data_IF_790800020528
#
_entry.id   IF_790800020528
#
_cell.length_a   1.000
_cell.length_b   1.000
_cell.length_c   1.000
_cell.angle_alpha   90.00
_cell.angle_beta   90.00
_cell.angle_gamma   90.00
#
_symmetry.space_group_name_H-M   'P 1'
#
loop_
_entity.id
_entity.type
_entity.pdbx_description
1 polymer ?
#
# COMPACT_ATOMS: atom_id res chain seq x y z
N UNK A 1 6.45 -27.75 -32.55
CA UNK A 1 5.70 -26.81 -31.54
C UNK A 1 4.43 -27.18 -32.22
N UNK A 2 3.29 -27.15 -30.82
CA UNK A 2 1.97 -28.19 -31.10
C UNK A 2 1.01 -26.47 -31.00
N UNK A 3 0.75 -26.69 -31.95
CA UNK A 3 -1.01 -25.13 -31.89
C UNK A 3 -1.79 -25.64 -30.93
N UNK A 4 -1.47 -24.95 -29.36
CA UNK A 4 -2.71 -25.05 -28.52
C UNK A 4 -3.86 -24.20 -29.28
N UNK A 5 -5.01 -25.01 -30.04
CA UNK A 5 -5.88 -24.60 -30.45
C UNK A 5 -7.14 -23.94 -28.89
N UNK A 6 -7.73 -22.77 -29.18
CA UNK A 6 -8.53 -22.27 -27.92
C UNK A 6 -9.35 -23.00 -27.94
N UNK A 7 -9.98 -23.12 -26.39
CA UNK A 7 -11.02 -24.60 -26.03
C UNK A 7 -12.45 -24.38 -26.27
N UNK A 8 -12.65 -22.89 -27.21
CA UNK A 8 -14.05 -22.36 -27.39
C UNK A 8 -14.33 -22.39 -28.60
N UNK A 9 -15.54 -22.90 -29.31
CA UNK A 9 -16.53 -23.24 -30.15
C UNK A 9 -17.53 -22.58 -30.25
N UNK A 10 -17.97 -21.47 -31.01
CA UNK A 10 -18.26 -21.23 -31.88
C UNK A 10 -20.30 -20.42 -31.33
N UNK A 11 -20.62 -19.49 -30.36
CA UNK A 11 -21.38 -18.75 -30.18
C UNK A 11 -21.31 -17.46 -30.88
N UNK A 12 -21.38 -17.15 -31.76
CA UNK A 12 -20.63 -15.93 -32.34
C UNK A 12 -20.70 -14.47 -32.07
N UNK A 13 -21.72 -14.24 -30.78
CA UNK A 13 -21.44 -12.51 -30.63
C UNK A 13 -21.03 -12.66 -28.93
N UNK A 14 -21.66 -13.61 -27.86
CA UNK A 14 -21.42 -13.23 -26.81
C UNK A 14 -19.97 -14.23 -25.82
N UNK A 15 -19.52 -15.35 -27.22
CA UNK A 15 -18.16 -15.99 -27.52
C UNK A 15 -17.07 -14.77 -27.02
N UNK A 16 -17.29 -13.40 -28.01
CA UNK A 16 -16.62 -12.72 -28.51
C UNK A 16 -16.09 -12.24 -27.77
N UNK A 17 -17.08 -11.30 -26.76
CA UNK A 17 -17.29 -10.44 -25.68
C UNK A 17 -17.26 -10.62 -24.62
N UNK A 18 -17.01 -12.53 -24.15
CA UNK A 18 -16.36 -12.84 -23.39
C UNK A 18 -14.65 -12.94 -23.10
N UNK A 19 -14.36 -13.19 -24.64
CA UNK A 19 -12.75 -13.64 -24.82
C UNK A 19 -12.00 -12.33 -24.76
N UNK A 20 -12.88 -11.16 -25.09
CA UNK A 20 -12.78 -9.77 -25.18
C UNK A 20 -12.23 -9.44 -23.59
N UNK A 21 -13.38 -9.26 -22.64
CA UNK A 21 -12.93 -9.34 -20.93
C UNK A 21 -12.16 -10.20 -20.98
N UNK A 22 -11.93 -11.35 -20.72
CA UNK A 22 -11.01 -12.16 -20.16
C UNK A 22 -9.33 -12.12 -20.78
N UNK A 23 -9.49 -11.09 -22.05
CA UNK A 23 -7.81 -10.70 -22.39
C UNK A 23 -7.99 -9.34 -21.51
N UNK A 24 -9.02 -8.24 -21.62
CA UNK A 24 -8.31 -7.26 -20.60
C UNK A 24 -7.94 -7.75 -19.36
N UNK A 25 -8.67 -8.31 -18.39
CA UNK A 25 -8.13 -9.19 -17.32
C UNK A 25 -6.71 -9.65 -16.81
N UNK A 26 -6.52 -10.55 -18.30
CA UNK A 26 -5.59 -10.93 -18.03
C UNK A 26 -3.82 -10.17 -18.32
N UNK A 27 -4.78 -9.06 -18.63
CA UNK A 27 -3.87 -7.84 -19.83
C UNK A 27 -3.06 -7.27 -18.18
N UNK A 28 -4.32 -6.48 -16.99
CA UNK A 28 -4.15 -6.50 -15.78
C UNK A 28 -3.78 -7.42 -15.19
N UNK A 29 -3.94 -8.53 -14.93
CA UNK A 29 -3.26 -9.64 -13.93
C UNK A 29 -2.11 -9.57 -14.41
N UNK A 30 -1.32 -9.70 -15.69
CA UNK A 30 0.18 -9.36 -16.18
C UNK A 30 0.98 -8.11 -15.85
N UNK A 31 0.08 -7.01 -16.15
CA UNK A 31 0.58 -5.66 -15.51
C UNK A 31 0.85 -5.98 -14.15
N UNK A 32 0.12 -6.08 -13.09
CA UNK A 32 0.55 -5.81 -11.57
C UNK A 32 1.81 -6.82 -11.20
N UNK A 33 2.04 -7.94 -11.90
CA UNK A 33 3.40 -8.55 -11.69
C UNK A 33 4.40 -7.54 -11.85
N UNK A 34 4.42 -6.41 -12.37
CA UNK A 34 5.40 -5.51 -12.25
C UNK A 34 5.25 -4.57 -11.25
N UNK A 35 4.52 -4.44 -10.08
CA UNK A 35 4.76 -4.01 -8.30
C UNK A 35 6.18 -4.85 -7.86
N UNK A 36 6.22 -6.29 -8.42
CA UNK A 36 7.22 -6.85 -7.78
C UNK A 36 8.96 -6.39 -8.01
N UNK A 37 8.86 -5.38 -8.84
CA UNK A 37 10.41 -4.32 -9.25
C UNK A 37 10.17 -3.28 -8.78
N UNK A 38 9.23 -2.88 -7.90
CA UNK A 38 9.59 -1.53 -7.55
C UNK A 38 9.93 -1.53 -5.88
N UNK A 39 10.84 -1.37 -5.59
CA UNK A 39 11.62 -1.20 -4.10
C UNK A 39 11.14 -0.66 -3.12
N UNK A 40 10.97 -0.43 -1.96
CA UNK A 40 11.06 0.56 -1.22
C UNK A 40 12.14 0.56 -0.32
N UNK A 41 12.21 1.64 0.27
CA UNK A 41 13.23 1.91 1.69
C UNK A 41 13.36 1.12 2.73
N UNK A 42 12.18 0.25 2.86
CA UNK A 42 11.86 -0.21 4.10
C UNK A 42 12.55 -2.40 3.86
N UNK A 43 13.36 -2.41 4.79
CA UNK A 43 14.21 -3.65 4.41
C UNK A 43 13.36 -4.86 5.30
N UNK A 44 13.12 -6.25 5.09
CA UNK A 44 12.58 -7.36 5.14
C UNK A 44 12.76 -7.38 6.88
N UNK A 45 12.52 -8.04 7.29
CA UNK A 45 12.61 -8.24 8.82
C UNK A 45 13.94 -8.99 8.84
N UNK A 46 14.53 -8.98 10.24
CA UNK A 46 16.30 -9.66 10.24
C UNK A 46 16.96 -9.13 9.32
N UNK A 47 16.79 -7.99 8.77
CA UNK A 47 17.90 -7.03 7.76
C UNK A 47 18.13 -7.66 6.54
N UNK A 48 17.25 -8.20 5.76
CA UNK A 48 16.78 -8.70 4.48
C UNK A 48 17.18 -7.84 3.08
N UNK A 49 16.88 -7.97 2.23
CA UNK A 49 16.72 -7.26 1.25
C UNK A 49 15.74 -6.02 0.85
N UNK A 50 15.47 -4.99 0.54
CA UNK A 50 14.40 -3.80 0.81
C UNK A 50 13.38 -4.84 0.03
N UNK A 51 12.10 -4.51 0.74
CA UNK A 51 10.48 -4.69 0.38
C UNK A 51 10.26 -4.27 -0.72
N UNK A 52 9.40 -5.16 -1.90
CA UNK A 52 8.87 -4.56 -3.24
C UNK A 52 6.97 -4.40 -2.72
N UNK A 53 6.60 -3.81 -3.51
CA UNK A 53 4.98 -3.07 -2.99
C UNK A 53 4.36 -4.40 -3.02
N UNK A 54 4.23 -5.76 -3.90
CA UNK A 54 3.71 -6.52 -3.78
C UNK A 54 3.85 -7.57 -2.36
N UNK A 55 5.19 -7.64 -2.65
CA UNK A 55 5.38 -7.95 -0.61
C UNK A 55 4.24 -6.99 0.57
N UNK A 56 4.66 -5.77 0.50
CA UNK A 56 4.08 -4.54 1.37
C UNK A 56 2.71 -5.19 1.26
N UNK A 57 1.67 -4.84 0.05
CA UNK A 57 0.02 -4.99 -0.16
C UNK A 57 -0.04 -6.34 0.22
N UNK A 58 0.77 -7.42 0.06
CA UNK A 58 0.29 -9.03 0.58
C UNK A 58 0.30 -8.51 2.27
N UNK A 59 1.68 -8.59 2.61
CA UNK A 59 1.44 -8.11 4.44
C UNK A 59 0.61 -7.46 4.75
N UNK A 60 0.06 -6.28 4.64
CA UNK A 60 -0.70 -4.90 5.23
C UNK A 60 -2.23 -5.97 4.72
N UNK A 61 -2.40 -6.61 3.45
CA UNK A 61 -4.17 -7.20 3.85
C UNK A 61 -4.02 -8.51 4.95
N UNK A 62 -3.28 -9.33 4.77
CA UNK A 62 -3.20 -9.75 5.96
C UNK A 62 -2.92 -9.53 7.61
N UNK A 63 -2.50 -8.23 7.39
CA UNK A 63 -2.14 -7.39 9.08
C UNK A 63 -3.93 -6.90 9.46
N UNK A 64 -4.00 -6.38 8.35
CA UNK A 64 -5.43 -5.95 8.11
C UNK A 64 -7.05 -6.71 8.46
N UNK A 65 -6.67 -8.14 8.36
CA UNK A 65 -7.50 -9.85 8.60
C UNK A 65 -7.26 -9.76 10.12
N UNK A 66 -5.84 -9.94 10.63
CA UNK A 66 -5.85 -10.38 11.95
C UNK A 66 -6.08 -9.38 12.78
N UNK A 67 -5.84 -7.77 12.34
CA UNK A 67 -5.63 -6.59 13.31
C UNK A 67 -7.22 -5.70 13.20
N UNK A 68 -8.29 -6.87 12.76
CA UNK A 68 -9.05 -6.11 12.49
C UNK A 68 -10.55 -5.26 14.08
N UNK A 69 -10.11 -6.33 14.49
CA UNK A 69 -10.46 -6.67 16.03
C UNK A 69 -10.45 -4.70 16.90
N UNK A 70 -9.33 -4.14 16.45
CA UNK A 70 -8.77 -2.81 16.77
C UNK A 70 -9.02 -1.70 15.82
N UNK A 71 -9.89 -1.93 14.57
CA UNK A 71 -10.75 -0.78 14.30
C UNK A 71 -11.20 0.18 14.81
N UNK A 72 -11.56 0.98 14.85
CA UNK A 72 -12.54 2.13 15.90
C UNK A 72 -13.38 1.58 15.55
N UNK A 73 -14.26 1.90 14.34
CA UNK A 73 -15.39 1.38 13.76
C UNK A 73 -15.37 0.21 13.36
N UNK A 74 -16.66 -0.57 12.63
CA UNK A 74 -16.90 -1.55 12.15
C UNK A 74 -16.75 -1.60 10.93
N UNK A 75 -15.33 -2.41 10.50
CA UNK A 75 -15.57 -2.49 8.73
C UNK A 75 -15.78 -3.83 8.01
N UNK A 76 -15.92 -3.47 6.77
CA UNK A 76 -15.78 -4.53 5.31
C UNK A 76 -14.42 -4.86 5.09
N UNK A 77 -13.96 -5.95 6.00
CA UNK A 77 -12.94 -6.60 5.92
C UNK A 77 -12.35 -6.84 4.54
N UNK A 78 -13.33 -7.60 3.69
CA UNK A 78 -12.48 -7.73 2.49
C UNK A 78 -12.41 -6.66 1.44
N UNK A 79 -12.72 -5.66 1.80
CA UNK A 79 -13.37 -4.33 0.91
C UNK A 79 -11.51 -3.55 1.57
N UNK A 80 -11.49 -3.62 2.79
CA UNK A 80 -10.20 -3.20 3.43
C UNK A 80 -8.81 -3.59 2.82
N UNK A 81 -8.75 -5.30 2.82
CA UNK A 81 -8.05 -5.90 1.69
C UNK A 81 -7.65 -5.98 0.74
N UNK A 82 -8.63 -5.60 0.19
CA UNK A 82 -9.07 -5.24 -1.83
C UNK A 82 -7.88 -3.70 -1.60
N UNK A 83 -8.71 -2.78 -0.76
CA UNK A 83 -7.72 -1.24 -0.35
C UNK A 83 -6.21 -1.33 -0.15
N UNK A 84 -5.62 -2.35 0.95
CA UNK A 84 -4.29 -2.72 1.04
C UNK A 84 -3.62 -2.88 0.06
N UNK A 85 -4.46 -4.18 -0.94
CA UNK A 85 -3.39 -5.19 -2.28
C UNK A 85 -3.25 -4.15 -3.70
N UNK A 86 -3.98 -3.14 -3.92
CA UNK A 86 -4.10 -2.12 -4.97
C UNK A 86 -3.77 -1.12 -4.86
N UNK A 87 -3.92 0.07 -3.51
CA UNK A 87 -3.24 1.28 -3.33
C UNK A 87 -2.09 1.14 -3.98
N UNK A 88 -0.77 0.91 -4.16
CA UNK A 88 0.30 0.90 -4.83
C UNK A 88 0.76 0.63 -5.87
N UNK A 89 -0.42 -0.20 -6.68
CA UNK A 89 -0.48 -0.43 -7.77
C UNK A 89 -0.16 0.84 -9.04
N UNK A 90 -0.45 2.17 -8.64
CA UNK A 90 -0.20 3.02 -9.19
C UNK A 90 1.57 3.16 -9.28
N UNK A 91 2.24 2.85 -8.37
CA UNK A 91 3.82 2.85 -8.23
C UNK A 91 4.70 2.34 -10.03
N UNK A 92 3.88 0.99 -10.23
CA UNK A 92 4.21 0.56 -11.29
C UNK A 92 4.59 1.42 -12.54
N UNK A 93 3.70 3.00 -12.59
CA UNK A 93 4.34 4.19 -13.28
C UNK A 93 5.12 5.11 -12.73
N UNK A 94 4.53 5.18 -11.37
CA UNK A 94 4.92 6.31 -10.53
C UNK A 94 6.31 6.07 -9.73
N UNK A 95 6.26 4.87 -9.64
CA UNK A 95 7.77 5.08 -8.56
C UNK A 95 7.39 5.09 -7.20
N UNK A 96 7.54 4.37 -6.19
CA UNK A 96 7.85 4.46 -4.68
C UNK A 96 8.60 5.85 -4.31
N UNK A 97 7.89 6.60 -4.17
CA UNK A 97 8.04 8.10 -3.35
C UNK A 97 8.45 7.74 -2.07
N UNK A 98 9.63 8.06 -1.68
CA UNK A 98 10.01 7.89 0.11
C UNK A 98 9.13 8.91 0.79
N UNK A 99 8.68 8.48 1.27
CA UNK A 99 7.75 8.77 2.61
C UNK A 99 7.81 10.24 3.29
N UNK A 100 9.54 10.49 3.54
CA UNK A 100 10.14 11.37 3.78
C UNK A 100 10.94 12.43 2.83
N UNK A 101 10.77 12.05 1.59
CA UNK A 101 11.13 13.00 0.24
C UNK A 101 10.44 14.17 -0.23
N UNK A 102 10.64 15.62 0.37
CA UNK A 102 9.75 16.64 0.21
C UNK A 102 9.48 16.83 -1.39
N UNK A 103 10.91 16.30 -2.18
CA UNK A 103 11.03 16.65 -3.58
C UNK A 103 9.69 16.19 -4.44
N UNK A 104 10.05 14.53 -4.26
CA UNK A 104 9.48 13.43 -4.51
C UNK A 104 7.44 13.74 -4.81
N UNK A 105 7.58 14.20 -3.20
CA UNK A 105 5.67 14.28 -2.80
C UNK A 105 5.29 15.70 -3.56
N UNK A 106 6.21 16.31 -3.73
CA UNK A 106 5.71 17.89 -4.55
C UNK A 106 5.12 16.85 -6.40
N UNK A 107 5.38 16.06 -6.85
CA UNK A 107 4.81 15.66 -7.71
C UNK A 107 4.16 14.48 -8.05
N UNK A 108 4.13 13.49 -6.97
CA UNK A 108 3.81 12.15 -6.69
C UNK A 108 2.37 12.04 -6.87
N UNK A 109 1.60 13.20 -6.30
CA UNK A 109 -0.38 13.19 -6.74
C UNK A 109 -0.45 12.81 -8.25
N UNK A 110 0.53 13.80 -9.10
CA UNK A 110 0.20 13.86 -10.68
C UNK A 110 0.57 12.68 -10.64
N UNK A 111 1.51 11.88 -11.12
CA UNK A 111 2.29 10.78 -11.31
C UNK A 111 1.24 9.63 -11.36
N UNK A 112 0.98 9.63 -10.04
CA UNK A 112 -0.14 8.56 -9.01
C UNK A 112 -1.41 8.89 -10.21
N UNK A 113 -2.06 10.13 -10.46
CA UNK A 113 -3.33 10.06 -11.39
C UNK A 113 -3.19 9.96 -12.63
N UNK A 114 -2.05 9.84 -13.16
CA UNK A 114 -1.48 9.12 -14.41
C UNK A 114 -1.76 7.59 -14.53
N UNK A 115 -0.86 7.41 -13.82
CA UNK A 115 -0.56 5.90 -13.96
C UNK A 115 -1.99 5.16 -12.76
N UNK A 116 -3.30 5.75 -12.84
CA UNK A 116 -4.62 5.36 -12.23
C UNK A 116 -4.89 5.40 -13.49
N UNK A 117 -5.28 6.29 -14.20
CA UNK A 117 -6.01 5.63 -15.81
C UNK A 117 -5.32 5.33 -16.37
N UNK A 118 -4.33 5.17 -16.80
CA UNK A 118 -3.02 4.02 -18.08
C UNK A 118 -3.71 2.63 -17.45
N UNK A 119 -3.52 2.55 -16.06
CA UNK A 119 -3.26 0.85 -15.67
C UNK A 119 -5.01 0.40 -14.82
N UNK A 120 -6.06 0.93 -14.54
CA UNK A 120 -7.07 0.73 -14.53
C UNK A 120 -7.66 0.59 -15.98
N UNK A 121 -7.17 1.58 -17.13
CA UNK A 121 -7.48 1.23 -18.31
C UNK A 121 -7.61 0.05 -19.45
N UNK A 122 -6.96 -0.91 -18.45
CA UNK A 122 -6.86 -2.34 -19.15
C UNK A 122 -7.74 -2.91 -18.64
N UNK A 123 -8.31 -2.62 -17.48
CA UNK A 123 -9.81 -3.70 -17.44
C UNK A 123 -11.00 -3.09 -18.13
N UNK A 124 -11.99 -3.90 -18.02
CA UNK A 124 -12.99 -4.22 -18.50
C UNK A 124 -14.36 -3.03 -17.78
N UNK A 125 -14.53 -2.12 -18.63
CA UNK A 125 -15.27 -1.29 -17.94
C UNK A 125 -16.02 -1.09 -16.58
N UNK A 126 -16.51 -1.95 -16.34
CA UNK A 126 -17.12 -1.99 -15.03
C UNK A 126 -15.98 -2.29 -13.71
N UNK A 127 -15.11 -3.08 -14.29
CA UNK A 127 -13.92 -3.47 -13.26
C UNK A 127 -12.91 -2.45 -12.90
N UNK A 128 -12.90 -1.46 -14.12
CA UNK A 128 -12.37 0.04 -13.79
C UNK A 128 -13.23 0.91 -13.17
N UNK A 129 -14.36 0.80 -13.55
CA UNK A 129 -14.78 1.87 -12.33
C UNK A 129 -14.73 1.18 -10.65
N UNK A 130 -15.16 -0.05 -10.33
CA UNK A 130 -14.86 -0.60 -9.27
C UNK A 130 -14.00 0.03 -8.70
N UNK A 131 -12.39 -0.65 -9.08
CA UNK A 131 -11.01 -0.10 -8.63
C UNK A 131 -10.93 1.10 -8.73
N UNK A 132 -11.20 1.77 -9.67
CA UNK A 132 -10.79 3.27 -9.15
C UNK A 132 -11.74 3.83 -7.84
N UNK A 133 -12.85 3.39 -8.22
CA UNK A 133 -13.86 4.12 -6.46
C UNK A 133 -13.31 3.02 -5.34
N UNK A 134 -12.45 2.48 -5.71
CA UNK A 134 -11.65 1.65 -3.94
C UNK A 134 -10.27 2.32 -4.16
N UNK A 135 -9.88 2.89 -5.08
CA UNK A 135 -8.51 3.35 -4.67
C UNK A 135 -8.92 5.19 -4.17
N UNK A 136 -9.81 5.62 -5.04
CA UNK A 136 -10.22 6.81 -4.26
C UNK A 136 -10.95 6.90 -3.10
N UNK A 137 -11.34 5.69 -2.72
CA UNK A 137 -12.04 5.93 -1.24
C UNK A 137 -10.41 5.51 -0.29
N UNK A 138 -9.53 4.67 -0.47
CA UNK A 138 -8.56 4.95 0.21
C UNK A 138 -7.73 6.23 0.38
N UNK A 139 -7.61 6.89 -0.90
CA UNK A 139 -7.13 8.01 -1.04
C UNK A 139 -7.65 9.46 -0.55
N UNK A 140 -8.91 9.04 -0.14
CA UNK A 140 -9.60 10.11 0.70
C UNK A 140 -9.64 10.24 1.96
N UNK A 141 -9.55 9.02 2.66
CA UNK A 141 -9.09 8.82 3.90
C UNK A 141 -10.27 9.23 4.86
N UNK A 142 -11.21 8.90 4.34
CA UNK A 142 -13.03 9.59 4.72
C UNK A 142 -13.69 8.23 5.49
N UNK A 143 -14.01 7.05 5.14
CA UNK A 143 -14.48 5.74 5.47
C UNK A 143 -13.84 5.19 6.86
N UNK A 144 -14.91 4.25 7.26
CA UNK A 144 -13.87 3.42 8.69
C UNK A 144 -12.66 2.29 7.78
N UNK A 145 -13.19 2.09 6.54
CA UNK A 145 -12.09 1.44 5.64
C UNK A 145 -11.27 1.84 5.13
N UNK A 146 -11.35 3.04 4.75
CA UNK A 146 -9.83 3.57 4.02
C UNK A 146 -9.09 4.42 5.67
N UNK A 147 -9.99 4.41 6.30
CA UNK A 147 -8.76 4.85 7.84
C UNK A 147 -8.06 3.98 8.06
N UNK A 148 -8.98 2.79 8.43
CA UNK A 148 -8.11 1.61 8.97
C UNK A 148 -7.09 0.37 7.63
N UNK A 149 -7.39 0.99 6.10
CA UNK A 149 -6.45 0.68 5.48
C UNK A 149 -4.99 1.09 5.66
N UNK A 150 -5.37 2.67 5.77
CA UNK A 150 -3.71 3.48 6.20
C UNK A 150 -3.59 3.38 7.32
N UNK A 151 -4.21 2.61 8.17
CA UNK A 151 -3.59 2.20 9.33
C UNK A 151 -1.95 0.80 9.73
N UNK A 152 -2.70 0.28 8.37
CA UNK A 152 -1.51 -0.67 7.88
C UNK A 152 -0.66 -0.23 7.00
N UNK A 153 -1.32 0.87 6.57
CA UNK A 153 0.03 0.82 5.35
C UNK A 153 1.53 1.83 6.39
N UNK A 154 0.63 2.29 7.36
CA UNK A 154 1.97 2.85 7.99
C UNK A 154 2.29 1.99 9.51
N UNK A 155 1.54 1.00 9.99
CA UNK A 155 2.28 -0.18 10.86
C UNK A 155 2.71 -0.90 10.21
N UNK A 156 2.97 -1.03 8.77
CA UNK A 156 3.45 -2.22 8.59
C UNK A 156 5.33 -2.00 8.24
N UNK A 157 5.63 -0.72 7.54
CA UNK A 157 7.11 -0.44 7.21
C UNK A 157 7.57 -0.32 8.98
N UNK A 158 6.59 0.36 10.03
CA UNK A 158 7.05 0.90 10.80
C UNK A 158 7.58 -0.70 11.56
N UNK A 159 6.25 -1.98 11.88
CA UNK A 159 6.67 -3.11 12.84
C UNK A 159 8.30 -3.61 12.00
N UNK A 160 8.19 -3.63 10.61
CA UNK A 160 9.34 -4.32 9.66
C UNK A 160 10.81 -3.48 11.17
N UNK A 161 10.94 -1.71 10.74
CA UNK A 161 11.63 -0.89 11.39
C UNK A 161 11.73 -1.13 12.85
N UNK A 162 11.15 -1.56 13.19
CA UNK A 162 11.17 -1.74 14.71
C UNK A 162 11.61 -3.31 15.00
N UNK A 163 11.28 -4.28 14.04
CA UNK A 163 12.24 -5.81 14.19
C UNK A 163 13.62 -5.68 13.83
N UNK A 164 14.09 -4.44 13.08
CA UNK A 164 15.56 -4.52 12.45
C UNK A 164 15.94 -3.48 13.25
N UNK A 165 15.42 -3.38 14.86
CA UNK A 165 16.56 -2.52 15.95
C UNK A 165 16.55 -1.40 15.31
N UNK A 166 15.78 -0.33 14.07
CA UNK A 166 15.43 1.30 13.79
C UNK A 166 16.79 0.83 12.61
N UNK A 167 16.96 0.28 11.55
CA UNK A 167 17.85 0.29 10.66
C UNK A 167 17.85 1.20 9.86
N UNK A 168 17.03 1.41 9.34
CA UNK A 168 16.51 2.48 7.97
C UNK A 168 15.88 3.33 8.43
N UNK A 169 15.60 3.77 9.91
CA UNK A 169 15.76 4.82 10.58
C UNK A 169 16.95 5.47 11.09
N UNK A 170 17.78 4.65 11.58
CA UNK A 170 19.31 5.44 11.61
C UNK A 170 19.55 5.40 10.01
N UNK A 171 19.82 5.10 9.11
CA UNK A 171 20.43 5.07 7.52
C UNK A 171 19.86 6.57 7.12
N UNK A 172 18.34 6.44 7.24
CA UNK A 172 18.10 7.62 6.32
C UNK A 172 17.66 9.13 7.26
N UNK A 173 18.46 8.73 8.43
CA UNK A 173 18.61 9.72 9.60
C UNK A 173 17.24 10.64 9.82
N UNK A 174 15.96 9.53 9.87
CA UNK A 174 14.63 9.89 10.48
C UNK A 174 14.70 10.91 11.52
N UNK A 175 13.73 12.30 11.80
CA UNK A 175 13.09 12.32 13.50
C UNK A 175 12.03 11.99 13.88
N UNK A 176 11.98 12.32 15.50
CA UNK A 176 10.56 11.51 15.68
C UNK A 176 9.42 12.73 15.24
N UNK A 177 9.55 14.08 14.77
CA UNK A 177 8.93 14.98 13.92
C UNK A 177 7.95 14.18 12.97
N UNK A 178 9.29 13.17 11.69
CA UNK A 178 8.63 13.12 10.53
C UNK A 178 8.12 11.93 10.76
N UNK A 179 8.57 10.92 12.33
CA UNK A 179 7.95 9.17 12.37
C UNK A 179 6.87 9.81 12.94
N UNK A 180 6.24 10.90 13.95
CA UNK A 180 5.41 11.17 14.36
C UNK A 180 4.33 11.49 13.13
N UNK A 181 4.33 12.55 12.35
CA UNK A 181 3.63 13.15 11.06
C UNK A 181 3.00 11.79 10.48
N UNK A 182 3.77 10.73 9.90
CA UNK A 182 3.02 9.71 9.10
C UNK A 182 2.22 9.06 10.05
N UNK A 183 2.66 9.15 11.20
CA UNK A 183 1.79 8.23 11.95
C UNK A 183 0.77 9.22 12.27
N UNK A 184 0.57 10.37 12.82
CA UNK A 184 -0.69 11.24 12.85
C UNK A 184 -2.25 11.02 12.87
N UNK A 185 -2.25 10.50 11.88
CA UNK A 185 -4.18 10.25 11.13
C UNK A 185 -4.27 8.53 11.69
N UNK A 186 -3.19 7.90 12.26
CA UNK A 186 -3.50 6.31 12.16
C UNK A 186 -4.68 6.28 13.59
N UNK A 187 -4.90 6.95 14.73
CA UNK A 187 -5.60 7.42 15.56
C UNK A 187 -7.15 7.47 15.13
N UNK A 188 -7.50 7.69 13.84
CA UNK A 188 -8.72 7.81 13.28
C UNK A 188 -9.51 6.19 12.81
N UNK A 189 -8.32 5.60 12.59
CA UNK A 189 -8.45 4.40 12.09
C UNK A 189 -8.74 3.53 12.83
N UNK A 190 -7.67 3.14 14.11
CA UNK A 190 -7.42 2.84 15.39
C UNK A 190 -6.65 3.18 16.53
N UNK A 191 -7.36 3.44 17.42
CA UNK A 191 -6.70 4.18 18.68
C UNK A 191 -5.56 3.02 19.34
N UNK A 192 -6.00 1.76 19.73
CA UNK A 192 -5.32 0.94 19.65
C UNK A 192 -3.73 0.98 19.42
N UNK A 193 -3.97 0.56 17.95
CA UNK A 193 -2.77 0.53 17.01
C UNK A 193 -2.02 2.26 16.93
N UNK A 194 -2.28 2.93 17.02
CA UNK A 194 -1.47 4.18 17.12
C UNK A 194 -0.66 4.47 18.23
N UNK A 195 -1.86 4.22 19.70
CA UNK A 195 -0.33 4.05 21.13
C UNK A 195 0.25 2.84 20.88
N UNK A 196 0.04 1.75 20.31
CA UNK A 196 1.32 0.87 20.21
C UNK A 196 2.26 1.40 19.28
N UNK A 197 2.14 2.30 18.00
CA UNK A 197 3.07 2.96 17.40
C UNK A 197 3.50 4.13 17.96
N UNK A 198 3.31 4.83 18.65
CA UNK A 198 3.47 5.60 19.40
C UNK A 198 4.32 5.59 20.22
N UNK A 199 4.38 4.08 21.39
CA UNK A 199 5.66 3.27 22.04
C UNK A 199 6.58 3.00 21.97
N UNK A 200 6.60 2.65 20.39
CA UNK A 200 7.82 1.82 19.83
C UNK A 200 8.67 2.96 18.96
N UNK A 201 7.82 3.87 18.66
CA UNK A 201 8.49 5.00 18.24
C UNK A 201 9.82 6.13 19.29
N UNK A 202 8.65 5.91 20.49
CA UNK A 202 9.49 6.71 22.41
C UNK A 202 10.44 5.76 22.31
N UNK A 203 10.74 4.19 22.09
CA UNK A 203 11.43 3.46 22.77
C UNK A 203 12.50 3.68 21.89
N UNK A 204 12.55 3.86 20.28
CA UNK A 204 13.62 4.08 19.46
C UNK A 204 13.98 5.20 19.61
N UNK A 205 13.13 6.69 20.15
CA UNK A 205 13.85 8.25 20.27
C UNK A 205 14.79 7.43 21.70
N UNK A 206 14.48 7.02 22.56
CA UNK A 206 15.27 6.27 23.81
C UNK A 206 16.70 5.48 23.54
N UNK A 207 16.55 4.62 22.55
CA UNK A 207 17.72 4.58 22.09
C UNK A 207 18.58 4.78 21.04
N UNK A 208 18.33 6.17 20.45
CA UNK A 208 19.20 6.83 19.66
C UNK A 208 18.69 6.41 18.23
N UNK A 209 17.50 5.43 17.99
CA UNK A 209 17.93 5.19 16.64
C UNK A 209 17.07 6.23 15.62
N UNK A 210 15.78 6.25 16.64
CA UNK A 210 15.24 8.32 16.29
C UNK A 210 16.04 9.55 16.54
N UNK A 211 15.98 10.46 15.54
CA UNK A 211 16.79 11.58 16.07
C UNK A 211 15.97 12.46 17.09
N UNK A 212 16.23 13.14 18.22
CA UNK A 212 14.90 14.10 18.98
C UNK A 212 14.44 15.01 17.60
N UNK A 213 12.98 14.95 17.93
CA UNK A 213 12.14 16.07 17.49
C UNK A 213 12.28 17.35 18.01
N UNK A 214 11.51 18.35 17.89
CA UNK A 214 11.26 19.56 17.88
C UNK A 214 11.25 19.94 19.86
N UNK A 215 10.30 18.82 19.91
CA UNK A 215 9.85 18.64 21.67
C UNK A 215 10.60 17.96 22.47
N UNK A 216 11.59 17.19 22.14
CA UNK A 216 12.75 16.67 22.60
C UNK A 216 13.33 17.39 22.84
N UNK A 217 14.10 18.60 22.46
CA UNK A 217 15.39 18.97 22.14
C UNK A 217 15.56 20.65 23.34
N UNK A 218 14.53 19.63 24.16
CA UNK A 218 14.57 20.53 26.07
C UNK A 218 16.00 20.43 26.67
#
# INVERSE_FOLDING_TARGET
MKNCQPFWNDGEKAGNDMEERLKQQMAFALEIDQEKNIFRQTHLSGHGRNENDAEHAWHMAIMAYLLREYANEPVDIGKVMIMCLIHDIVEIDAGDTYAYDPEGLKTQKAREEAAKERIFSLLPADQKEELTALFDEFEAYETAESRFAHVMDNLQPLMLNNSNDGGDWREHQVNADQVRGRQSKNRLGSETLFWLTDAIIQEHIEKGNIKPGRAERK
#
